data_IF_305650902642
#
_entry.id   IF_305650902642
#
_cell.length_a   1.000
_cell.length_b   1.000
_cell.length_c   1.000
_cell.angle_alpha   90.00
_cell.angle_beta   90.00
_cell.angle_gamma   90.00
#
_symmetry.space_group_name_H-M   'P 1'
#
loop_
_entity.id
_entity.type
_entity.pdbx_description
1 polymer ?
#
# COMPACT_ATOMS: atom_id res chain seq x y z
N UNK A 1 -57.53 24.16 -0.15
CA UNK A 1 -56.29 23.37 -0.41
C UNK A 1 -54.95 23.39 -0.68
N UNK A 2 -54.02 23.26 0.10
CA UNK A 2 -52.58 23.55 -0.62
C UNK A 2 -51.51 22.49 -0.35
N UNK A 3 -51.36 22.07 -1.47
CA UNK A 3 -50.06 21.27 -2.06
C UNK A 3 -49.20 21.64 -1.52
N UNK A 4 -48.05 20.22 -0.98
CA UNK A 4 -46.85 20.59 -0.39
C UNK A 4 -45.90 19.87 -1.38
N UNK A 5 -45.23 20.86 -1.77
CA UNK A 5 -43.91 21.13 -2.39
C UNK A 5 -43.09 20.17 -1.61
N UNK A 6 -42.58 18.79 -2.81
CA UNK A 6 -41.43 17.59 -2.00
C UNK A 6 -40.40 18.01 -2.37
N UNK A 7 -39.60 18.54 -1.44
CA UNK A 7 -37.97 18.92 -1.57
C UNK A 7 -37.15 17.32 -2.30
N UNK A 8 -36.59 17.81 -2.88
CA UNK A 8 -35.45 16.89 -3.56
C UNK A 8 -34.42 16.21 -2.86
N UNK A 9 -34.82 15.47 -2.35
CA UNK A 9 -33.09 14.85 -1.32
C UNK A 9 -31.98 14.71 -2.34
N UNK A 10 -31.43 15.84 -2.03
CA UNK A 10 -30.26 15.39 -2.96
C UNK A 10 -29.08 14.72 -2.67
N UNK A 11 -29.02 13.87 -3.45
CA UNK A 11 -28.37 12.43 -3.77
C UNK A 11 -27.07 12.74 -2.82
N UNK A 12 -26.04 12.64 -2.04
CA UNK A 12 -24.26 12.20 -2.37
C UNK A 12 -23.82 11.97 -3.46
N UNK A 13 -22.86 12.35 -3.92
CA UNK A 13 -22.53 11.65 -5.07
C UNK A 13 -21.30 10.39 -4.47
N UNK A 14 -22.36 9.07 -5.09
CA UNK A 14 -21.44 8.08 -4.86
C UNK A 14 -19.85 7.85 -4.78
N UNK A 15 -19.32 7.84 -3.58
CA UNK A 15 -17.80 7.94 -3.37
C UNK A 15 -17.85 6.83 -4.39
N UNK A 16 -16.77 6.90 -5.21
CA UNK A 16 -16.57 5.96 -6.57
C UNK A 16 -16.10 5.17 -6.28
N UNK A 17 -16.02 3.91 -5.87
CA UNK A 17 -15.13 2.87 -5.47
C UNK A 17 -13.82 3.00 -6.24
N UNK A 18 -12.79 2.86 -5.66
CA UNK A 18 -11.74 3.13 -6.73
C UNK A 18 -11.63 2.13 -7.51
N UNK A 19 -11.35 1.89 -8.97
CA UNK A 19 -11.13 0.50 -9.85
C UNK A 19 -9.78 -0.01 -9.74
N UNK A 20 -10.49 -1.67 -9.29
CA UNK A 20 -9.35 -2.66 -9.32
C UNK A 20 -9.59 -2.98 -10.50
N UNK A 21 -8.03 -2.69 -10.93
CA UNK A 21 -7.47 -3.08 -12.74
C UNK A 21 -7.13 -4.57 -11.82
N UNK A 22 -7.58 -6.04 -12.59
CA UNK A 22 -6.79 -7.02 -12.02
C UNK A 22 -5.90 -7.27 -13.42
N UNK A 23 -4.48 -6.90 -13.60
CA UNK A 23 -3.67 -7.17 -14.40
C UNK A 23 -3.05 -8.69 -13.99
N UNK A 24 -3.22 -9.59 -14.90
CA UNK A 24 -3.04 -11.09 -14.35
C UNK A 24 -2.00 -11.75 -15.45
N UNK A 25 -1.15 -10.66 -15.66
CA UNK A 25 0.20 -11.45 -16.57
C UNK A 25 1.35 -11.60 -15.24
N UNK A 26 2.33 -12.69 -15.83
CA UNK A 26 3.05 -12.86 -14.72
C UNK A 26 4.25 -11.69 -14.94
N UNK A 27 4.71 -11.30 -16.18
CA UNK A 27 5.42 -10.07 -16.23
C UNK A 27 4.98 -9.07 -15.64
N UNK A 28 3.78 -8.80 -15.60
CA UNK A 28 3.41 -7.30 -15.00
C UNK A 28 3.34 -7.67 -13.26
N UNK A 29 2.78 -9.03 -13.12
CA UNK A 29 2.79 -8.81 -11.37
C UNK A 29 4.61 -8.59 -11.10
N UNK A 30 5.52 -9.58 -11.74
CA UNK A 30 7.07 -9.02 -11.52
C UNK A 30 7.84 -7.92 -10.95
N UNK A 31 7.38 -7.11 -12.32
CA UNK A 31 7.43 -6.00 -12.27
C UNK A 31 6.64 -4.53 -11.15
N UNK A 32 5.28 -5.09 -10.86
CA UNK A 32 5.51 -4.53 -9.86
C UNK A 32 5.79 -5.16 -8.14
N UNK A 33 6.08 -6.05 -8.32
CA UNK A 33 6.88 -7.07 -7.07
C UNK A 33 8.29 -5.91 -6.92
N UNK A 34 8.99 -5.78 -8.36
CA UNK A 34 9.72 -5.03 -8.33
C UNK A 34 10.32 -3.86 -7.96
N UNK A 35 8.92 -3.10 -7.83
CA UNK A 35 8.38 -1.41 -7.31
C UNK A 35 8.54 -1.70 -6.20
N UNK A 36 7.29 -2.62 -5.96
CA UNK A 36 7.45 -2.44 -3.90
C UNK A 36 9.00 -2.69 -3.48
N UNK A 37 9.54 -3.52 -3.69
CA UNK A 37 11.14 -4.05 -3.50
C UNK A 37 11.88 -2.84 -3.43
N UNK A 38 11.96 -1.97 -4.56
CA UNK A 38 12.67 -0.86 -4.79
C UNK A 38 12.33 0.32 -3.95
N UNK A 39 10.89 0.68 -3.57
CA UNK A 39 10.61 1.49 -2.64
C UNK A 39 10.72 1.26 -1.26
N UNK A 40 11.07 -0.30 -0.86
CA UNK A 40 11.12 -0.92 0.42
C UNK A 40 12.66 -0.39 0.67
N UNK A 41 13.47 -0.64 -0.57
CA UNK A 41 14.80 -0.23 -0.02
C UNK A 41 15.35 1.05 -0.05
N UNK A 42 14.50 1.94 -0.69
CA UNK A 42 14.56 3.55 -0.64
C UNK A 42 14.42 4.13 1.03
N UNK A 43 13.07 3.32 1.64
CA UNK A 43 12.96 3.55 2.75
C UNK A 43 13.89 3.32 4.05
N UNK A 44 14.55 1.72 3.57
CA UNK A 44 15.70 1.86 4.66
C UNK A 44 16.75 2.04 4.47
N UNK A 45 17.31 2.86 3.12
CA UNK A 45 18.71 3.58 2.93
C UNK A 45 18.25 5.37 3.95
N UNK A 46 16.77 6.06 3.88
CA UNK A 46 17.09 7.07 4.08
C UNK A 46 16.59 6.34 5.66
N UNK A 47 15.88 6.02 5.96
CA UNK A 47 16.47 5.21 7.73
C UNK A 47 17.78 5.15 8.29
N UNK A 48 18.54 4.36 7.60
CA UNK A 48 20.31 3.83 7.35
C UNK A 48 20.83 5.45 7.56
N UNK A 49 20.59 6.21 6.53
CA UNK A 49 21.50 7.62 6.69
C UNK A 49 21.03 8.51 7.42
N UNK A 50 19.92 8.51 8.69
CA UNK A 50 19.52 9.15 9.50
C UNK A 50 19.83 8.42 10.56
N UNK A 51 20.56 7.67 11.06
CA UNK A 51 20.28 7.07 11.94
C UNK A 51 20.89 7.25 13.04
N UNK A 52 21.81 7.98 12.81
CA UNK A 52 22.79 8.74 13.63
C UNK A 52 22.26 10.27 14.33
N UNK A 53 21.39 10.92 13.54
CA UNK A 53 20.60 12.39 14.24
C UNK A 53 19.90 12.37 15.13
N UNK A 54 20.31 12.26 16.45
CA UNK A 54 19.72 12.37 17.58
C UNK A 54 18.36 12.66 17.36
N UNK A 55 18.33 14.13 17.19
CA UNK A 55 16.53 14.89 17.06
C UNK A 55 15.76 14.23 16.58
N UNK A 56 15.93 13.22 15.69
CA UNK A 56 14.83 12.34 14.78
C UNK A 56 14.81 11.25 14.46
N UNK A 57 14.64 10.53 15.80
CA UNK A 57 15.01 9.08 15.88
C UNK A 57 13.32 8.72 15.81
N UNK A 58 12.17 9.44 16.62
CA UNK A 58 11.24 9.22 15.90
C UNK A 58 10.47 8.97 14.50
N UNK A 59 11.08 9.43 13.72
CA UNK A 59 10.76 9.75 12.21
C UNK A 59 10.79 8.69 11.46
N UNK A 60 12.18 7.58 12.05
CA UNK A 60 12.66 6.67 11.20
C UNK A 60 12.85 5.25 12.08
N UNK A 61 11.53 4.50 11.81
CA UNK A 61 11.47 3.48 12.34
C UNK A 61 11.57 2.33 11.09
N UNK A 62 11.78 0.97 11.74
CA UNK A 62 12.15 0.15 10.51
C UNK A 62 11.95 -1.26 11.23
N UNK A 63 11.02 -2.04 11.44
CA UNK A 63 10.90 -3.60 12.01
C UNK A 63 10.60 -4.44 11.03
N UNK A 64 11.17 -5.73 11.09
CA UNK A 64 11.36 -7.27 10.28
C UNK A 64 10.87 -8.16 11.64
N UNK A 65 9.69 -8.52 11.04
CA UNK A 65 9.64 -10.25 11.45
C UNK A 65 10.23 -10.98 10.93
N UNK A 66 10.44 -12.11 11.05
CA UNK A 66 10.03 -13.79 10.39
C UNK A 66 9.33 -14.15 11.16
N UNK A 67 8.04 -14.81 9.92
CA UNK A 67 7.43 -15.85 10.50
C UNK A 67 7.78 -17.38 10.86
N UNK A 68 7.04 -18.22 11.29
CA UNK A 68 6.98 -19.57 11.49
C UNK A 68 7.54 -20.18 10.48
N UNK A 69 6.82 -20.29 9.33
CA UNK A 69 6.79 -20.82 7.33
C UNK A 69 7.77 -19.97 7.33
N UNK A 70 8.70 -19.14 7.44
CA UNK A 70 9.29 -18.39 6.86
C UNK A 70 8.74 -17.37 6.03
N UNK A 71 7.47 -16.94 5.77
CA UNK A 71 7.54 -15.66 5.78
C UNK A 71 7.98 -14.49 6.61
N UNK A 72 7.74 -13.14 6.12
CA UNK A 72 8.53 -12.10 6.07
C UNK A 72 7.47 -10.76 5.94
N UNK A 73 7.76 -9.76 7.47
CA UNK A 73 6.67 -8.57 7.45
C UNK A 73 7.99 -7.74 7.99
N UNK A 74 8.04 -6.92 7.07
CA UNK A 74 8.72 -5.97 7.06
C UNK A 74 7.59 -4.60 6.98
N UNK A 75 7.85 -3.34 8.61
CA UNK A 75 7.56 -2.19 7.94
C UNK A 75 8.61 -0.86 8.51
N UNK A 76 8.36 0.31 7.49
CA UNK A 76 9.27 1.33 7.25
C UNK A 76 8.45 2.54 7.59
N UNK A 77 9.28 3.38 8.13
CA UNK A 77 8.58 4.69 8.72
C UNK A 77 9.52 5.71 8.20
N UNK A 78 9.37 6.68 7.86
CA UNK A 78 10.39 8.26 7.44
C UNK A 78 9.18 9.04 7.58
N UNK A 79 9.57 10.36 7.49
CA UNK A 79 8.76 11.69 7.33
C UNK A 79 8.11 11.68 6.26
N UNK A 80 8.35 11.16 5.44
CA UNK A 80 8.15 11.20 3.64
C UNK A 80 6.72 10.48 3.74
N UNK A 81 6.46 9.38 4.57
CA UNK A 81 5.71 8.19 4.81
C UNK A 81 5.71 6.77 5.55
N UNK A 82 5.25 5.73 5.19
CA UNK A 82 5.35 4.71 5.72
C UNK A 82 4.60 3.28 4.85
N UNK A 83 5.67 2.36 4.54
CA UNK A 83 5.48 1.24 4.01
C UNK A 83 5.36 0.24 4.98
N UNK A 84 4.70 -0.70 4.62
CA UNK A 84 4.49 -2.31 4.29
C UNK A 84 4.25 -3.40 3.59
N UNK A 85 5.43 -4.27 3.98
CA UNK A 85 5.67 -5.38 3.08
C UNK A 85 5.82 -6.71 3.95
N UNK A 86 4.37 -7.25 3.56
CA UNK A 86 4.40 -8.96 3.37
C UNK A 86 4.92 -9.90 2.45
N UNK A 87 5.60 -11.02 3.09
CA UNK A 87 5.94 -11.97 1.94
C UNK A 87 5.89 -12.97 2.56
N UNK A 88 5.54 -13.89 1.80
CA UNK A 88 5.13 -15.62 2.47
C UNK A 88 5.39 -16.26 0.98
N UNK A 89 6.39 -17.41 0.40
CA UNK A 89 6.21 -18.09 -0.78
C UNK A 89 6.03 -17.16 -1.71
N UNK A 90 4.92 -17.72 -2.82
CA UNK A 90 4.35 -17.03 -3.58
C UNK A 90 3.28 -16.07 -3.58
N UNK A 91 3.24 -15.64 -2.39
CA UNK A 91 1.96 -14.13 -1.72
C UNK A 91 2.81 -12.99 -1.39
N UNK A 92 2.32 -11.85 -1.46
CA UNK A 92 3.14 -11.05 -1.41
C UNK A 92 2.07 -9.93 -1.21
N UNK A 93 2.14 -8.53 -0.20
CA UNK A 93 1.73 -7.55 0.24
C UNK A 93 2.62 -6.53 0.06
N UNK A 94 1.90 -5.00 -0.92
CA UNK A 94 2.80 -3.76 -0.33
C UNK A 94 2.11 -2.56 -0.42
N UNK A 95 2.13 -1.81 0.65
CA UNK A 95 0.93 -0.73 0.92
C UNK A 95 2.19 0.58 1.55
N UNK A 96 2.23 1.52 0.96
CA UNK A 96 2.55 2.58 0.98
C UNK A 96 1.73 3.91 1.16
N UNK A 97 1.89 4.40 1.99
CA UNK A 97 1.05 6.23 2.27
C UNK A 97 2.22 6.93 2.59
N UNK A 98 1.89 8.13 1.83
CA UNK A 98 2.76 9.63 2.35
C UNK A 98 2.17 10.00 3.58
N UNK A 99 2.91 10.47 4.11
CA UNK A 99 2.19 11.45 5.23
C UNK A 99 1.48 12.59 4.87
N UNK A 100 1.83 12.95 3.51
CA UNK A 100 0.91 14.00 2.96
C UNK A 100 -0.62 13.95 2.60
N UNK A 101 -0.68 11.78 2.26
CA UNK A 101 -1.76 11.68 1.69
C UNK A 101 -1.82 11.81 0.34
N UNK A 102 -0.73 11.95 0.14
CA UNK A 102 -0.78 12.34 -1.75
C UNK A 102 -0.90 10.95 -2.68
N UNK A 103 -0.33 10.10 -2.00
CA UNK A 103 0.36 8.74 -2.79
C UNK A 103 -0.34 7.71 -1.15
N UNK A 104 -1.03 7.01 -1.97
CA UNK A 104 -1.16 5.59 -1.38
C UNK A 104 -1.39 4.49 -2.43
N UNK A 105 -0.46 3.61 -2.35
CA UNK A 105 0.19 2.52 -3.11
C UNK A 105 -0.28 1.14 -2.14
N UNK A 106 -1.79 0.14 -2.72
CA UNK A 106 -1.69 -1.00 -2.04
C UNK A 106 -1.79 -2.17 -3.26
N UNK A 107 -1.02 -3.04 -3.46
CA UNK A 107 -0.01 -4.08 -4.56
C UNK A 107 -0.33 -5.23 -3.85
N UNK A 108 -1.13 -6.38 -3.80
CA UNK A 108 -1.68 -7.68 -3.24
C UNK A 108 -1.29 -8.99 -4.42
N UNK A 109 -0.77 -9.52 -4.13
CA UNK A 109 -0.15 -10.90 -4.92
C UNK A 109 -0.55 -11.92 -4.31
N UNK A 110 -1.92 -12.92 -4.62
CA UNK A 110 -2.31 -13.80 -4.04
C UNK A 110 -2.08 -15.00 -4.34
N UNK A 111 -1.94 -16.20 -4.04
CA UNK A 111 -1.85 -17.74 -5.10
C UNK A 111 -3.42 -17.77 -4.38
N UNK A 112 -4.33 -18.03 -5.31
CA UNK A 112 -5.70 -18.81 -5.09
C UNK A 112 -5.73 -20.03 -5.54
N UNK A 113 -6.29 -21.29 -4.97
CA UNK A 113 -6.30 -22.17 -5.58
C UNK A 113 -6.86 -22.52 -7.62
N UNK A 114 -7.11 -21.24 -7.62
CA UNK A 114 -6.92 -20.81 -9.36
C UNK A 114 -6.13 -20.51 -9.81
N UNK A 115 -5.26 -20.13 -9.84
CA UNK A 115 -3.50 -19.93 -10.00
C UNK A 115 -3.48 -18.41 -8.99
N UNK A 116 -2.55 -17.72 -9.44
CA UNK A 116 -1.82 -16.20 -9.14
C UNK A 116 -3.11 -15.16 -9.35
N UNK A 117 -3.54 -14.53 -8.41
CA UNK A 117 -4.31 -13.08 -8.43
C UNK A 117 -3.59 -11.87 -8.10
N UNK A 118 -3.55 -10.97 -8.93
CA UNK A 118 -2.82 -9.79 -8.67
C UNK A 118 -3.70 -8.65 -8.85
N UNK A 119 -4.08 -8.15 -7.29
CA UNK A 119 -4.79 -6.83 -6.93
C UNK A 119 -3.61 -5.34 -6.90
N UNK A 120 -3.99 -4.44 -7.77
CA UNK A 120 -3.48 -3.19 -7.61
C UNK A 120 -4.61 -1.98 -7.38
N UNK A 121 -4.07 -0.95 -6.59
CA UNK A 121 -4.73 0.23 -6.20
C UNK A 121 -4.19 1.35 -6.29
N UNK A 122 -4.05 2.47 -6.75
CA UNK A 122 -4.15 3.76 -6.28
C UNK A 122 -4.54 4.53 -6.23
N UNK A 123 -4.40 5.65 -5.11
CA UNK A 123 -4.82 6.64 -4.93
C UNK A 123 -4.12 7.94 -5.16
N UNK A 124 -4.12 8.96 -5.61
CA UNK A 124 -3.53 10.38 -5.86
C UNK A 124 -4.68 10.90 -5.46
N UNK A 125 -4.31 12.30 -4.20
CA UNK A 125 -5.18 13.94 -4.15
C UNK A 125 -4.80 14.95 -4.94
#
# INVERSE_FOLDING_TARGET
MVVPTVERSRAEPESQIPVVETVNTALSVQQAQDLAKKRLIRYQSVIEANKNHPTDHRFYTEERVTLRDGGEVISAGTPEGRVYYLSNNDQWMFLERSTDERIQTLLICENTGHGQKFTQKFTSR
#
